data_IF_918993528479
#
_entry.id   IF_918993528479
#
_cell.length_a   1.000
_cell.length_b   1.000
_cell.length_c   1.000
_cell.angle_alpha   90.00
_cell.angle_beta   90.00
_cell.angle_gamma   90.00
#
_symmetry.space_group_name_H-M   'P 1'
#
loop_
_entity.id
_entity.type
_entity.pdbx_description
1 polymer ?
#
# COMPACT_ATOMS: atom_id res chain seq x y z
N UNK A 1 -4.95 17.59 -12.56
CA UNK A 1 -4.99 16.46 -13.00
C UNK A 1 -6.50 15.58 -13.46
N UNK A 2 -6.88 15.50 -14.58
CA UNK A 2 -8.18 15.22 -14.86
C UNK A 2 -8.55 13.69 -14.00
N UNK A 3 -10.06 13.83 -13.31
CA UNK A 3 -10.62 13.10 -13.00
C UNK A 3 -11.03 11.86 -14.09
N UNK A 4 -10.65 11.19 -14.24
CA UNK A 4 -11.07 10.27 -15.61
C UNK A 4 -12.25 9.23 -14.84
N UNK A 5 -13.18 9.19 -16.12
CA UNK A 5 -14.47 8.25 -15.70
C UNK A 5 -13.86 6.86 -15.99
N UNK A 6 -14.10 5.48 -15.04
CA UNK A 6 -13.39 4.32 -15.33
C UNK A 6 -13.17 3.79 -16.35
N UNK A 7 -14.24 4.07 -17.33
CA UNK A 7 -14.32 3.39 -18.15
C UNK A 7 -13.85 4.00 -19.55
N UNK A 8 -13.14 5.00 -19.59
CA UNK A 8 -12.50 6.40 -20.48
C UNK A 8 -10.99 6.75 -20.10
N UNK A 9 -10.28 6.40 -19.57
CA UNK A 9 -9.11 6.54 -19.23
C UNK A 9 -8.02 6.65 -20.78
N UNK A 10 -8.08 7.79 -21.25
CA UNK A 10 -7.49 7.97 -22.17
C UNK A 10 -6.87 9.32 -22.46
N UNK A 11 -5.68 9.41 -22.45
CA UNK A 11 -4.93 10.87 -22.71
C UNK A 11 -4.61 10.94 -24.13
N UNK A 12 -4.54 11.75 -24.77
CA UNK A 12 -3.94 12.16 -25.86
C UNK A 12 -3.26 12.62 -26.22
N UNK A 13 -1.37 12.84 -26.37
CA UNK A 13 -0.63 13.42 -26.65
C UNK A 13 -0.17 13.48 -28.19
N UNK A 14 0.80 14.53 -27.79
CA UNK A 14 1.54 14.80 -29.50
C UNK A 14 3.14 14.61 -29.15
N UNK A 15 3.36 13.65 -29.97
CA UNK A 15 4.67 13.28 -30.48
C UNK A 15 5.29 13.41 -31.32
N UNK A 16 6.61 13.96 -31.44
CA UNK A 16 7.69 13.97 -32.45
C UNK A 16 7.81 12.34 -32.86
N UNK A 17 7.90 11.85 -33.90
CA UNK A 17 8.45 10.86 -34.69
C UNK A 17 9.84 10.56 -33.93
N UNK A 18 10.20 9.15 -33.16
CA UNK A 18 11.20 8.88 -32.51
C UNK A 18 11.25 7.66 -31.46
N UNK A 19 11.92 7.10 -30.77
CA UNK A 19 11.83 6.10 -29.73
C UNK A 19 11.23 6.15 -28.42
N UNK A 20 10.46 5.57 -28.04
CA UNK A 20 10.08 6.42 -26.61
C UNK A 20 9.55 4.97 -25.77
N UNK A 21 10.00 5.50 -24.85
CA UNK A 21 9.45 4.39 -23.47
C UNK A 21 8.30 5.10 -22.58
N UNK A 22 6.82 4.77 -22.72
CA UNK A 22 5.86 5.23 -22.03
C UNK A 22 5.74 4.76 -20.87
N UNK A 23 5.41 5.27 -19.53
CA UNK A 23 5.54 5.48 -18.41
C UNK A 23 4.23 6.06 -17.36
N UNK A 24 3.64 5.49 -16.68
CA UNK A 24 2.33 5.90 -16.24
C UNK A 24 2.40 5.62 -14.54
N UNK A 25 2.56 6.78 -13.82
CA UNK A 25 2.06 7.02 -12.60
C UNK A 25 0.55 7.49 -12.56
N UNK A 26 -0.11 6.74 -11.89
CA UNK A 26 -2.11 7.56 -11.63
C UNK A 26 -2.10 6.85 -10.27
N UNK A 27 -3.43 7.27 -10.23
CA UNK A 27 -4.09 7.13 -9.17
C UNK A 27 -4.91 8.26 -8.21
N UNK A 28 -5.44 8.17 -6.45
CA UNK A 28 -5.93 9.11 -6.21
C UNK A 28 -4.44 10.20 -5.58
N UNK A 29 -4.75 11.52 -5.87
CA UNK A 29 -3.34 12.28 -5.14
C UNK A 29 -4.03 12.98 -4.22
N UNK A 30 -5.46 12.89 -3.42
CA UNK A 30 -5.69 13.64 -2.74
C UNK A 30 -5.57 14.33 -1.18
N UNK A 31 -4.17 13.01 -0.86
CA UNK A 31 -4.01 12.92 0.56
C UNK A 31 -2.07 13.51 0.48
N UNK A 32 -1.83 14.07 -0.77
CA UNK A 32 -0.55 14.10 -1.61
C UNK A 32 0.34 12.97 -0.62
N UNK A 33 -0.06 11.52 -0.20
CA UNK A 33 0.84 10.21 0.37
C UNK A 33 1.94 9.87 -0.76
N UNK A 34 2.12 10.66 -2.23
CA UNK A 34 3.63 10.69 -2.68
C UNK A 34 3.95 11.34 -3.44
N UNK A 35 5.36 11.90 -3.68
CA UNK A 35 5.59 12.87 -4.32
C UNK A 35 6.41 12.12 -5.57
N UNK A 36 5.87 12.63 -7.09
CA UNK A 36 6.52 12.25 -8.24
C UNK A 36 7.06 13.49 -8.65
N UNK A 37 8.22 13.58 -8.87
CA UNK A 37 9.38 14.93 -9.65
C UNK A 37 8.22 15.10 -10.84
N UNK A 38 8.66 16.60 -11.34
CA UNK A 38 8.50 17.20 -12.36
C UNK A 38 9.52 16.56 -13.10
N UNK A 39 8.88 15.59 -14.54
CA UNK A 39 9.43 14.99 -15.72
C UNK A 39 10.65 16.95 -16.32
N UNK A 40 11.73 16.30 -16.30
CA UNK A 40 12.68 17.49 -16.65
C UNK A 40 13.86 16.65 -16.94
N UNK A 41 14.28 17.04 -18.09
CA UNK A 41 15.90 16.17 -19.48
C UNK A 41 16.40 16.06 -18.26
N UNK A 42 17.36 14.64 -18.28
CA UNK A 42 18.32 14.48 -17.44
C UNK A 42 18.29 14.11 -16.17
N UNK A 43 16.82 14.15 -15.28
CA UNK A 43 16.54 13.74 -13.63
C UNK A 43 15.68 12.64 -13.72
N UNK A 44 15.57 11.71 -13.15
CA UNK A 44 15.60 10.58 -12.49
C UNK A 44 14.16 10.50 -11.88
N UNK A 45 13.12 9.65 -12.78
CA UNK A 45 11.75 9.77 -12.61
C UNK A 45 11.72 8.30 -11.07
N UNK A 46 11.52 9.22 -10.31
CA UNK A 46 11.54 8.36 -8.79
C UNK A 46 10.22 8.67 -8.56
N UNK A 47 9.36 7.83 -7.55
CA UNK A 47 8.21 7.81 -6.78
C UNK A 47 8.50 7.63 -5.10
N UNK A 48 8.59 9.04 -4.18
CA UNK A 48 9.11 8.77 -2.91
C UNK A 48 7.53 8.65 -1.90
N UNK A 49 7.19 8.21 -1.51
CA UNK A 49 6.29 8.22 -0.22
C UNK A 49 6.76 9.59 0.69
N UNK A 50 6.03 10.67 1.27
CA UNK A 50 5.87 11.40 1.87
C UNK A 50 5.82 10.40 3.18
N UNK A 51 6.49 11.28 3.78
CA UNK A 51 6.43 10.10 5.41
C UNK A 51 6.66 11.50 6.73
N UNK A 52 6.40 11.86 8.03
CA UNK A 52 7.14 12.39 8.88
C UNK A 52 8.00 11.50 9.51
N UNK A 53 8.33 12.11 10.74
CA UNK A 53 9.31 12.12 11.48
C UNK A 53 9.34 11.98 13.19
N UNK A 54 9.75 10.87 14.06
CA UNK A 54 9.73 11.35 15.12
C UNK A 54 10.38 12.05 15.79
N UNK A 55 10.18 12.22 17.42
CA UNK A 55 11.53 12.70 17.77
C UNK A 55 12.96 12.19 18.10
N UNK A 56 12.93 11.05 17.30
CA UNK A 56 14.12 10.09 17.52
C UNK A 56 14.51 10.12 16.09
N UNK A 57 14.22 10.66 15.23
CA UNK A 57 14.40 10.71 13.95
C UNK A 57 14.16 9.64 12.82
N UNK A 58 12.55 8.44 13.55
CA UNK A 58 12.35 7.51 12.70
C UNK A 58 11.45 8.43 11.73
N UNK A 59 11.53 7.65 10.71
CA UNK A 59 10.04 7.61 9.61
C UNK A 59 8.86 7.16 9.81
N UNK A 60 7.64 7.31 9.80
CA UNK A 60 6.35 6.92 10.31
C UNK A 60 5.70 7.37 9.05
N UNK A 61 4.71 6.91 9.00
CA UNK A 61 2.97 7.70 8.73
C UNK A 61 1.73 6.44 9.44
N UNK A 62 0.84 7.42 9.69
CA UNK A 62 -0.08 7.25 10.58
C UNK A 62 -1.45 7.18 9.53
N UNK A 63 -1.36 7.46 8.48
CA UNK A 63 -2.72 7.89 7.46
C UNK A 63 -2.89 6.87 6.75
N UNK A 64 -4.16 6.86 6.22
CA UNK A 64 -4.62 6.37 4.72
C UNK A 64 -3.97 6.68 3.47
N UNK A 65 -3.14 6.31 3.03
CA UNK A 65 -2.29 6.19 2.02
C UNK A 65 -2.91 6.76 0.87
N UNK A 66 -2.82 7.55 -0.05
CA UNK A 66 -3.22 7.29 -1.69
C UNK A 66 -2.91 6.19 -2.38
N UNK A 67 -3.95 5.67 -3.12
CA UNK A 67 -3.64 4.79 -4.07
C UNK A 67 -2.99 4.77 -5.30
N UNK A 68 -1.84 3.92 -5.33
CA UNK A 68 -0.99 4.36 -5.99
C UNK A 68 -1.01 3.51 -7.40
N UNK A 69 -0.44 3.52 -8.69
CA UNK A 69 -0.59 2.87 -10.03
C UNK A 69 0.61 2.59 -10.99
N UNK A 70 1.09 2.12 -11.19
CA UNK A 70 2.40 1.93 -11.87
C UNK A 70 2.14 1.28 -13.10
N UNK A 71 2.54 2.17 -14.40
CA UNK A 71 2.08 1.16 -15.59
C UNK A 71 3.75 1.41 -16.45
N UNK A 72 3.87 0.46 -17.42
CA UNK A 72 5.51 0.68 -18.20
C UNK A 72 5.07 -0.24 -19.57
N UNK A 73 5.40 0.46 -20.63
CA UNK A 73 5.42 0.21 -22.18
C UNK A 73 7.06 0.28 -22.68
N UNK A 74 7.64 -0.82 -22.56
CA UNK A 74 9.25 -0.10 -23.10
C UNK A 74 9.35 -0.11 -24.90
N UNK A 75 10.02 0.47 -25.40
CA UNK A 75 10.18 0.47 -26.85
C UNK A 75 9.05 0.65 -28.05
N UNK A 76 8.53 1.90 -27.62
CA UNK A 76 7.72 1.92 -28.72
C UNK A 76 8.22 3.24 -29.49
N UNK A 77 7.66 2.71 -30.80
CA UNK A 77 8.08 3.38 -32.26
C UNK A 77 7.47 4.45 -32.61
N UNK A 78 7.76 5.61 -32.96
CA UNK A 78 6.54 6.27 -33.67
C UNK A 78 7.23 6.68 -34.98
N UNK A 79 6.41 6.68 -36.05
CA UNK A 79 7.21 6.76 -37.15
C UNK A 79 6.93 7.97 -38.06
N UNK A 80 7.44 8.41 -39.17
CA UNK A 80 7.06 9.84 -39.51
C UNK A 80 5.91 9.93 -40.40
N UNK A 81 4.88 8.81 -40.18
CA UNK A 81 3.81 8.80 -40.76
C UNK A 81 2.41 9.50 -39.98
N UNK A 82 1.99 10.92 -40.10
CA UNK A 82 0.95 11.20 -39.22
C UNK A 82 0.08 10.28 -39.00
N UNK A 83 -0.79 10.07 -38.03
CA UNK A 83 -1.38 9.17 -37.77
C UNK A 83 -1.95 9.28 -36.20
N UNK A 84 -2.97 8.49 -35.60
CA UNK A 84 -3.37 8.35 -34.26
C UNK A 84 -2.99 6.96 -33.72
N UNK A 85 -1.97 6.72 -32.55
CA UNK A 85 -1.18 5.13 -32.18
C UNK A 85 -2.33 5.44 -31.00
N UNK A 86 -2.90 3.83 -30.71
CA UNK A 86 -3.39 3.53 -29.30
C UNK A 86 -2.94 2.65 -28.73
N UNK A 87 -2.38 2.74 -27.34
CA UNK A 87 -1.50 2.13 -26.64
C UNK A 87 -2.38 1.75 -25.24
N UNK A 88 -2.39 0.49 -25.22
CA UNK A 88 -2.79 0.22 -23.33
C UNK A 88 -1.30 -0.20 -22.87
N UNK A 89 -1.43 0.71 -21.57
CA UNK A 89 -0.61 0.67 -20.84
C UNK A 89 -1.01 -0.08 -19.20
N UNK A 90 -0.39 -1.49 -19.06
CA UNK A 90 -1.17 -1.93 -18.01
C UNK A 90 -0.83 -1.42 -16.85
N UNK A 91 -1.45 -1.60 -15.79
CA UNK A 91 -1.35 -0.97 -14.48
C UNK A 91 -1.28 -1.79 -13.17
N UNK A 92 -0.47 -2.17 -12.49
CA UNK A 92 0.09 -2.85 -11.00
C UNK A 92 -0.22 -1.97 -10.00
N UNK A 93 -0.98 -2.29 -9.03
CA UNK A 93 -1.17 -1.21 -7.79
C UNK A 93 -0.48 -1.12 -7.22
N UNK A 94 0.39 -0.47 -6.43
CA UNK A 94 1.63 -0.39 -5.85
C UNK A 94 1.00 -0.12 -4.07
N UNK A 95 -0.12 -0.03 -3.82
CA UNK A 95 -0.67 0.18 -2.02
C UNK A 95 -1.46 -0.72 -2.32
N UNK A 96 -0.98 -1.21 -0.93
CA UNK A 96 -1.91 -1.95 0.07
C UNK A 96 -2.38 -2.02 1.03
N UNK A 97 -3.73 -2.51 1.23
CA UNK A 97 -4.85 -2.64 2.11
C UNK A 97 -4.26 -3.59 3.15
N UNK A 98 -4.34 -3.53 4.26
CA UNK A 98 -3.76 -4.66 5.27
C UNK A 98 -4.50 -3.99 6.23
N UNK A 99 -5.63 -5.73 6.66
CA UNK A 99 -6.16 -5.53 7.67
C UNK A 99 -5.98 -6.76 9.03
N UNK A 100 -5.98 -6.34 10.03
CA UNK A 100 -4.95 -7.23 11.18
C UNK A 100 -6.31 -7.19 12.08
N UNK A 101 -6.49 -8.82 12.24
CA UNK A 101 -7.83 -9.06 13.32
C UNK A 101 -6.73 -9.36 14.58
N UNK A 102 -7.06 -9.03 15.36
CA UNK A 102 -6.59 -9.52 17.12
C UNK A 102 -7.54 -9.96 17.78
N UNK A 103 -7.59 -11.23 18.02
CA UNK A 103 -8.24 -12.41 18.89
C UNK A 103 -7.85 -13.08 19.74
N UNK A 104 -8.42 -12.84 21.00
CA UNK A 104 -7.65 -13.75 22.07
C UNK A 104 -8.67 -15.20 22.21
N UNK A 105 -8.02 -15.95 22.45
CA UNK A 105 -8.28 -17.79 21.79
C UNK A 105 -9.04 -18.47 23.04
N UNK A 106 -8.96 -17.62 24.25
CA UNK A 106 -10.20 -18.27 25.42
C UNK A 106 -11.49 -17.42 25.12
N UNK A 107 -11.59 -16.48 24.26
CA UNK A 107 -12.74 -16.12 24.10
C UNK A 107 -13.29 -14.31 24.94
N UNK A 108 -11.44 -14.01 25.83
CA UNK A 108 -11.61 -13.59 26.17
C UNK A 108 -11.35 -11.88 25.19
N UNK A 109 -12.47 -10.64 25.96
CA UNK A 109 -12.79 -9.23 25.17
C UNK A 109 -11.25 -8.79 25.35
N UNK A 110 -11.48 -8.28 23.27
CA UNK A 110 -9.97 -7.63 23.38
C UNK A 110 -10.07 -6.17 23.10
N UNK A 111 -9.53 -5.30 24.32
CA UNK A 111 -9.41 -3.94 23.70
C UNK A 111 -8.72 -3.26 22.82
N UNK A 112 -9.27 -2.74 21.60
CA UNK A 112 -8.29 -2.33 20.88
C UNK A 112 -8.01 -1.16 21.27
N UNK A 113 -7.97 -0.20 22.42
CA UNK A 113 -7.29 0.97 22.67
C UNK A 113 -6.13 0.51 23.67
N UNK A 114 -5.96 -1.01 24.03
CA UNK A 114 -4.66 -1.39 24.35
C UNK A 114 -3.84 -1.99 23.23
N UNK A 115 -3.62 -1.66 22.35
CA UNK A 115 -2.75 -2.29 21.48
C UNK A 115 -2.09 -1.20 20.20
N UNK A 116 -1.18 -1.01 19.58
CA UNK A 116 -0.74 -0.35 18.92
C UNK A 116 -0.10 -1.32 17.44
N UNK A 117 -0.87 -1.50 16.52
CA UNK A 117 -0.48 -1.96 15.00
C UNK A 117 0.55 -1.43 14.19
N UNK A 118 1.37 -2.39 13.86
CA UNK A 118 2.52 -1.14 12.80
C UNK A 118 2.97 -2.43 11.81
N UNK A 119 3.41 -1.93 10.94
CA UNK A 119 4.02 -2.67 9.97
C UNK A 119 5.09 -1.92 9.18
N UNK A 120 6.41 -2.48 9.92
CA UNK A 120 7.56 -1.78 9.79
C UNK A 120 8.27 -2.23 8.14
N UNK A 121 8.87 -1.74 7.35
CA UNK A 121 9.28 -2.00 5.65
C UNK A 121 9.94 -0.68 5.05
N UNK A 122 11.04 -1.19 3.92
CA UNK A 122 11.72 0.06 3.01
C UNK A 122 11.16 0.08 2.12
N UNK A 123 10.06 0.20 1.49
CA UNK A 123 9.39 0.30 0.55
C UNK A 123 9.14 1.47 0.16
N UNK A 124 9.56 2.60 0.73
CA UNK A 124 9.09 4.17 0.69
C UNK A 124 9.44 4.58 -0.78
N UNK A 125 10.12 4.52 -1.54
CA UNK A 125 10.98 4.62 -2.78
C UNK A 125 11.30 3.84 -3.86
N UNK A 126 10.54 4.54 -4.93
CA UNK A 126 10.35 3.56 -6.36
C UNK A 126 10.67 4.07 -7.57
N UNK A 127 11.51 3.30 -8.28
CA UNK A 127 12.42 3.77 -9.68
C UNK A 127 11.37 4.04 -10.79
N UNK A 128 11.46 4.50 -11.98
CA UNK A 128 10.63 4.46 -12.82
C UNK A 128 10.27 3.40 -13.30
N UNK A 129 10.87 2.33 -13.21
CA UNK A 129 10.92 0.89 -13.80
C UNK A 129 10.00 -0.06 -12.92
N UNK A 130 9.40 0.93 -11.57
CA UNK A 130 8.84 0.25 -10.28
C UNK A 130 10.04 -0.77 -9.56
N UNK A 131 11.06 -0.46 -9.80
CA UNK A 131 12.08 -1.35 -8.84
C UNK A 131 12.03 -0.38 -7.14
N UNK A 132 12.65 -1.34 -6.36
CA UNK A 132 12.42 -0.62 -5.34
C UNK A 132 13.80 0.30 -5.11
N UNK A 133 13.83 1.40 -4.42
CA UNK A 133 15.28 2.28 -4.52
C UNK A 133 15.66 1.65 -2.58
N UNK A 134 16.80 1.85 -2.47
CA UNK A 134 17.28 1.52 -1.26
C UNK A 134 16.78 2.89 -0.33
N UNK A 135 16.05 2.80 0.82
CA UNK A 135 15.47 3.56 1.36
C UNK A 135 15.32 2.80 3.34
N UNK A 136 15.47 3.92 4.32
CA UNK A 136 15.11 4.09 5.65
C UNK A 136 14.03 3.13 5.80
N UNK A 137 14.28 2.51 7.39
CA UNK A 137 12.49 1.72 7.23
C UNK A 137 12.03 2.93 8.08
N UNK A 138 10.50 2.67 7.74
CA UNK A 138 9.12 3.09 7.53
C UNK A 138 8.61 3.04 8.28
N UNK A 139 7.47 2.94 9.53
CA UNK A 139 6.89 2.77 10.44
C UNK A 139 5.63 2.90 9.85
N UNK A 140 4.61 2.19 9.14
CA UNK A 140 3.46 2.66 9.05
C UNK A 140 2.25 2.06 10.12
N UNK A 141 1.51 3.24 10.96
CA UNK A 141 0.37 3.17 11.85
C UNK A 141 -0.66 2.30 11.12
N UNK A 142 -1.56 1.49 12.38
CA UNK A 142 -2.93 1.56 11.86
C UNK A 142 -3.28 3.18 12.06
N UNK A 143 -4.26 3.85 10.39
CA UNK A 143 -5.18 4.61 10.74
C UNK A 143 -6.24 4.71 10.66
N UNK A 144 -7.15 3.27 11.37
CA UNK A 144 -7.95 2.88 11.83
C UNK A 144 -8.20 1.81 12.75
N UNK A 145 -8.58 1.63 13.53
CA UNK A 145 -9.14 1.07 14.77
C UNK A 145 -10.10 0.91 15.28
N UNK A 146 -10.86 -0.36 15.22
CA UNK A 146 -12.23 -0.43 15.72
C UNK A 146 -12.51 -1.93 16.58
N UNK A 147 -13.39 -1.85 17.01
CA UNK A 147 -14.01 -3.44 18.23
C UNK A 147 -14.76 -4.08 17.09
N UNK A 148 -14.27 -5.21 16.99
CA UNK A 148 -15.89 -6.08 16.12
C UNK A 148 -15.40 -7.90 16.76
N UNK A 149 -16.52 -8.31 16.11
CA UNK A 149 -16.46 -9.72 16.27
C UNK A 149 -16.22 -10.28 15.42
N UNK A 150 -15.25 -11.51 15.43
CA UNK A 150 -14.86 -12.64 14.45
C UNK A 150 -15.36 -14.04 15.31
N UNK A 151 -16.04 -14.70 14.19
CA UNK A 151 -16.30 -16.09 14.64
C UNK A 151 -15.47 -17.12 13.64
N UNK A 152 -15.16 -18.45 14.67
CA UNK A 152 -14.45 -19.66 14.09
C UNK A 152 -15.49 -20.34 13.86
N UNK A 153 -15.36 -20.80 12.90
CA UNK A 153 -16.55 -22.57 12.15
C UNK A 153 -15.36 -23.27 13.08
N UNK A 154 -15.91 -23.70 13.76
CA UNK A 154 -15.37 -25.41 14.16
C UNK A 154 -16.17 -25.92 13.74
N UNK A 155 -16.01 -26.85 12.57
CA UNK A 155 -16.27 -27.92 11.97
C UNK A 155 -16.24 -29.31 12.36
N UNK A 156 -17.04 -29.63 13.68
CA UNK A 156 -16.32 -30.81 13.93
C UNK A 156 -18.06 -31.90 13.36
N UNK A 157 -17.25 -32.86 13.08
CA UNK A 157 -18.16 -33.57 11.99
C UNK A 157 -19.02 -34.52 12.87
N UNK A 158 -19.41 -34.69 14.28
CA UNK A 158 -19.71 -35.49 15.17
C UNK A 158 -21.75 -34.84 15.75
N UNK A 159 -21.67 -33.70 15.57
CA UNK A 159 -23.04 -32.93 15.99
C UNK A 159 -23.25 -32.04 15.15
N UNK A 160 -24.52 -31.79 14.58
CA UNK A 160 -25.71 -30.72 13.69
C UNK A 160 -25.89 -29.78 14.73
N UNK A 161 -25.25 -29.14 15.68
CA UNK A 161 -25.14 -27.80 15.80
C UNK A 161 -24.01 -27.07 15.60
N UNK A 162 -24.43 -26.38 14.81
CA UNK A 162 -23.61 -25.26 14.61
C UNK A 162 -23.44 -24.31 15.65
N UNK A 163 -22.51 -24.53 16.66
CA UNK A 163 -22.13 -23.12 17.78
C UNK A 163 -21.13 -22.35 17.46
N UNK A 164 -21.69 -21.54 17.17
CA UNK A 164 -20.45 -20.37 15.98
C UNK A 164 -20.55 -19.60 17.59
N UNK A 165 -19.09 -19.94 17.83
CA UNK A 165 -18.50 -18.67 19.29
C UNK A 165 -18.04 -17.74 18.32
N UNK A 166 -18.92 -16.32 18.94
CA UNK A 166 -18.30 -15.27 18.75
C UNK A 166 -17.64 -14.58 19.32
N UNK A 167 -16.66 -14.42 18.78
CA UNK A 167 -15.55 -13.58 19.67
C UNK A 167 -15.14 -11.99 19.45
N UNK A 168 -14.85 -11.49 20.63
CA UNK A 168 -14.12 -9.74 20.90
C UNK A 168 -12.88 -9.67 19.79
N UNK A 169 -12.91 -9.07 18.64
CA UNK A 169 -11.62 -8.63 18.46
C UNK A 169 -11.35 -7.43 18.28
N UNK A 170 -9.75 -6.57 18.33
CA UNK A 170 -9.29 -5.70 17.71
C UNK A 170 -9.33 -5.94 16.33
N UNK A 171 -9.62 -4.45 15.88
CA UNK A 171 -9.18 -4.43 13.96
C UNK A 171 -9.06 -3.41 13.72
N UNK A 172 -7.55 -3.55 13.09
CA UNK A 172 -6.80 -2.32 12.53
C UNK A 172 -6.45 -2.69 11.14
N UNK A 173 -6.60 -0.82 10.41
CA UNK A 173 -6.99 -0.95 9.14
C UNK A 173 -5.45 -0.28 8.76
N UNK A 174 -4.32 -0.43 8.19
CA UNK A 174 -2.89 -0.01 7.86
C UNK A 174 -3.41 0.02 6.10
N UNK A 175 -2.82 0.88 5.13
CA UNK A 175 -2.29 1.05 3.89
C UNK A 175 -0.33 1.25 3.98
N UNK A 176 0.03 0.51 3.34
CA UNK A 176 1.30 0.26 3.05
C UNK A 176 1.64 0.25 1.71
N UNK A 177 2.64 1.23 1.04
CA UNK A 177 3.09 0.88 -0.47
C UNK A 177 3.31 -1.04 -0.57
N UNK A 178 3.36 -1.44 -1.58
CA UNK A 178 3.41 -2.31 -2.41
C UNK A 178 4.70 -3.34 -1.29
N UNK A 179 4.32 -4.86 -1.14
CA UNK A 179 4.93 -6.36 -0.73
C UNK A 179 6.11 -6.42 -1.43
N UNK A 180 7.05 -6.61 -1.35
CA UNK A 180 8.02 -7.21 -2.62
C UNK A 180 8.46 -8.44 -1.92
N UNK A 181 9.20 -9.47 -2.39
CA UNK A 181 9.39 -10.77 -1.51
C UNK A 181 10.95 -10.43 -1.87
N UNK A 182 11.61 -10.82 -0.52
CA UNK A 182 13.27 -10.39 0.11
C UNK A 182 13.00 -9.32 0.53
N UNK A 183 12.34 -8.55 0.98
CA UNK A 183 11.64 -7.00 1.86
C UNK A 183 12.06 -7.86 3.51
N UNK A 184 12.43 -6.78 4.44
CA UNK A 184 12.23 -7.27 5.87
C UNK A 184 10.96 -6.74 6.25
N UNK A 185 9.59 -6.79 5.74
CA UNK A 185 8.42 -6.52 5.94
C UNK A 185 8.39 -7.27 7.42
N UNK A 186 7.51 -6.44 8.52
CA UNK A 186 7.81 -6.90 9.53
C UNK A 186 5.92 -6.12 10.34
N UNK A 187 5.11 -7.28 10.68
CA UNK A 187 3.77 -6.70 11.29
C UNK A 187 4.22 -7.37 12.80
N UNK A 188 4.27 -6.14 13.61
CA UNK A 188 4.13 -5.91 15.12
C UNK A 188 2.79 -5.43 15.21
N UNK A 189 2.39 -6.19 16.70
CA UNK A 189 1.27 -5.57 17.98
C UNK A 189 1.98 -5.29 18.85
N UNK A 190 1.82 -4.00 19.75
CA UNK A 190 2.54 -3.86 20.57
C UNK A 190 1.44 -3.62 21.98
N UNK A 191 1.74 -4.52 23.02
CA UNK A 191 0.75 -3.61 24.32
C UNK A 191 1.58 -2.37 24.63
N UNK A 192 0.15 -1.10 24.79
CA UNK A 192 0.80 0.02 25.15
C UNK A 192 0.83 0.47 26.31
N UNK A 193 0.61 -0.36 27.49
CA UNK A 193 0.77 -0.44 28.82
C UNK A 193 2.06 -1.13 29.09
N UNK A 194 2.35 -2.22 28.19
CA UNK A 194 3.99 -2.46 29.28
C UNK A 194 4.64 -2.07 27.85
N UNK A 195 4.49 -1.32 26.90
CA UNK A 195 5.27 -1.67 25.88
C UNK A 195 6.25 -2.77 24.94
N UNK A 196 5.55 -3.75 25.56
CA UNK A 196 6.41 -4.98 24.82
C UNK A 196 5.17 -5.50 23.37
N UNK A 197 5.77 -6.24 22.58
CA UNK A 197 5.31 -6.79 21.26
C UNK A 197 4.39 -8.11 21.74
N UNK A 198 3.56 -8.01 21.58
CA UNK A 198 2.30 -9.52 22.00
C UNK A 198 2.66 -10.31 20.94
N UNK A 199 2.49 -9.42 19.41
CA UNK A 199 2.86 -10.19 18.34
C UNK A 199 3.77 -9.77 17.59
N UNK A 200 4.84 -10.67 16.92
CA UNK A 200 5.02 -9.85 15.63
C UNK A 200 5.70 -11.37 14.39
N UNK A 201 5.45 -10.59 13.37
CA UNK A 201 5.98 -11.99 12.50
C UNK A 201 6.73 -10.89 10.89
N UNK A 202 7.20 -11.99 10.54
CA UNK A 202 8.01 -11.54 9.06
C UNK A 202 7.04 -11.00 8.00
#
# INVERSE_FOLDING_TARGET
GESLAADDYAMTIDVEPGEYELLAWCGTTDKGSFSRPVTTVGRELTCTLDRQYDAGNKAFVNEDLDRLFHGRLPEQTFGETEGTYTYTVPLVKNTNNVRVVLQHLSGEAVDKDKFVFTITDTNGSMDWDNTLLPDEPVTFFAWHTDAGEAGIDSQSEEIQTVSRAIFSAAIAELTIPRLVKGQKTQLTVTNKETGKPVFSIP
#
